data_IF_753381955766
#
_entry.id   IF_753381955766
#
_cell.length_a   1.000
_cell.length_b   1.000
_cell.length_c   1.000
_cell.angle_alpha   90.00
_cell.angle_beta   90.00
_cell.angle_gamma   90.00
#
_symmetry.space_group_name_H-M   'P 1'
#
loop_
_entity.id
_entity.type
_entity.pdbx_description
1 polymer ?
#
# COMPACT_ATOMS: atom_id res chain seq x y z
N UNK A 1 54.55 30.03 77.22
CA UNK A 1 53.54 31.07 77.10
C UNK A 1 52.20 30.65 76.20
N UNK A 2 51.06 30.02 77.10
CA UNK A 2 49.89 29.60 76.05
C UNK A 2 48.84 30.15 75.55
N UNK A 3 48.37 30.97 74.45
CA UNK A 3 47.36 32.11 74.50
C UNK A 3 46.16 30.73 73.82
N UNK A 4 45.26 31.01 74.70
CA UNK A 4 44.17 30.11 74.58
C UNK A 4 43.02 30.40 73.74
N UNK A 5 42.79 30.24 72.51
CA UNK A 5 42.06 30.16 71.57
C UNK A 5 40.48 29.91 72.25
N UNK A 6 39.43 30.55 72.41
CA UNK A 6 38.10 30.54 72.88
C UNK A 6 37.04 30.03 71.28
N UNK A 7 36.72 28.90 71.03
CA UNK A 7 35.93 28.68 70.16
C UNK A 7 34.07 29.10 70.33
N UNK A 8 33.75 29.93 69.59
CA UNK A 8 32.42 30.28 69.58
C UNK A 8 31.71 29.08 68.31
N UNK A 9 31.05 28.42 69.07
CA UNK A 9 29.99 27.70 68.38
C UNK A 9 28.89 28.78 67.26
N UNK A 10 28.38 28.77 66.15
CA UNK A 10 27.52 29.43 65.80
C UNK A 10 26.59 28.28 65.44
N UNK A 11 25.19 28.29 65.86
CA UNK A 11 24.21 27.26 65.97
C UNK A 11 23.33 28.25 64.17
N UNK A 12 23.53 28.18 63.10
CA UNK A 12 22.75 28.33 61.70
C UNK A 12 21.65 27.74 61.88
N UNK A 13 20.48 28.30 62.24
CA UNK A 13 19.29 27.53 61.73
C UNK A 13 18.91 27.89 60.54
N UNK A 14 18.93 26.27 59.57
CA UNK A 14 18.37 26.86 58.26
C UNK A 14 16.64 26.60 58.13
N UNK A 15 16.42 27.92 57.93
CA UNK A 15 14.81 28.02 57.59
C UNK A 15 14.90 26.82 56.20
N UNK A 16 14.16 25.93 56.19
CA UNK A 16 13.68 25.70 54.77
C UNK A 16 12.50 26.16 53.97
N UNK A 17 12.27 27.28 53.96
CA UNK A 17 11.81 28.22 52.51
C UNK A 17 10.98 26.63 51.25
N UNK A 18 10.48 25.91 52.07
CA UNK A 18 9.74 25.30 51.06
C UNK A 18 8.73 26.60 49.73
N UNK A 19 8.83 27.10 48.97
CA UNK A 19 8.75 27.10 47.46
C UNK A 19 7.66 26.22 46.60
N UNK A 20 6.48 25.47 47.37
CA UNK A 20 5.77 25.15 46.64
C UNK A 20 5.14 25.64 44.73
N UNK A 21 6.47 25.47 44.20
CA UNK A 21 5.74 26.21 43.10
C UNK A 21 4.71 25.65 42.40
N UNK A 22 3.48 25.94 42.27
CA UNK A 22 2.55 25.31 41.91
C UNK A 22 2.76 25.49 39.94
N UNK A 23 3.08 24.65 39.42
CA UNK A 23 3.19 24.55 38.31
C UNK A 23 2.13 24.00 37.23
N UNK A 24 1.24 25.22 37.14
CA UNK A 24 -0.26 25.10 36.55
C UNK A 24 0.38 25.00 35.08
N UNK A 25 0.39 23.35 34.85
CA UNK A 25 0.23 22.95 33.60
C UNK A 25 -0.82 23.28 32.69
N UNK A 26 -0.76 24.24 31.88
CA UNK A 26 -1.25 24.66 30.74
C UNK A 26 -0.80 23.44 29.75
N UNK A 27 -1.91 22.23 29.84
CA UNK A 27 -1.99 21.48 28.36
C UNK A 27 -2.94 21.90 27.36
N UNK A 28 -1.72 22.43 26.71
CA UNK A 28 -2.35 22.89 25.17
C UNK A 28 -2.80 21.58 24.58
N UNK A 29 -3.84 21.91 24.99
CA UNK A 29 -4.76 20.36 24.06
C UNK A 29 -4.71 21.12 22.86
N UNK A 30 -3.62 20.70 21.98
CA UNK A 30 -3.20 20.80 20.34
C UNK A 30 -4.85 20.66 19.71
N UNK A 31 -5.86 21.28 19.63
CA UNK A 31 -7.00 20.73 19.03
C UNK A 31 -6.88 19.77 17.80
N UNK A 32 -7.17 18.67 18.01
CA UNK A 32 -6.49 17.82 16.73
C UNK A 32 -7.10 18.59 15.33
N UNK A 33 -6.75 18.70 14.52
CA UNK A 33 -7.08 19.28 13.06
C UNK A 33 -8.10 18.44 12.43
N UNK A 34 -8.68 18.74 12.22
CA UNK A 34 -9.93 18.29 11.64
C UNK A 34 -9.52 17.92 9.60
N UNK A 35 -9.72 16.91 9.56
CA UNK A 35 -9.26 16.91 8.23
C UNK A 35 -10.99 16.43 7.62
N UNK A 36 -10.30 16.83 5.82
CA UNK A 36 -11.83 17.20 5.69
C UNK A 36 -12.01 15.78 5.24
N UNK A 37 -13.23 15.04 4.54
CA UNK A 37 -13.55 13.89 4.28
C UNK A 37 -13.02 13.34 3.08
N UNK A 38 -12.42 12.23 2.78
CA UNK A 38 -12.52 11.65 1.74
C UNK A 38 -13.49 11.77 0.60
N UNK A 39 -13.26 11.83 -0.70
CA UNK A 39 -14.19 11.90 -2.16
C UNK A 39 -15.57 10.70 -1.69
N UNK A 40 -16.67 11.18 -1.98
CA UNK A 40 -17.73 10.10 -1.99
C UNK A 40 -17.44 9.51 -3.26
N UNK A 41 -18.35 8.26 -3.88
CA UNK A 41 -18.43 7.84 -5.30
C UNK A 41 -19.48 8.02 -5.44
N UNK A 42 -20.07 8.01 -6.93
CA UNK A 42 -20.92 8.28 -7.31
C UNK A 42 -21.00 7.09 -8.00
N UNK A 43 -22.29 6.60 -7.55
CA UNK A 43 -22.87 4.98 -7.18
C UNK A 43 -23.83 4.97 -8.69
N UNK A 44 -24.68 6.09 -8.88
CA UNK A 44 -25.99 5.60 -9.94
C UNK A 44 -26.65 7.57 -10.37
N UNK A 45 -26.91 7.15 -11.33
CA UNK A 45 -27.54 8.70 -11.92
C UNK A 45 -28.37 8.29 -12.96
N UNK A 46 -30.00 8.70 -12.46
CA UNK A 46 -31.62 8.47 -13.34
C UNK A 46 -31.75 9.66 -13.82
N UNK A 47 -31.93 9.84 -15.13
CA UNK A 47 -32.58 10.30 -15.76
C UNK A 47 -34.32 10.80 -15.46
N UNK A 48 -35.15 11.75 -14.75
CA UNK A 48 -36.08 11.80 -14.53
C UNK A 48 -36.90 12.32 -15.50
N UNK A 49 -37.67 12.19 -16.62
CA UNK A 49 -38.28 13.09 -17.50
C UNK A 49 -39.46 13.83 -16.89
N UNK A 50 -39.22 15.33 -17.24
CA UNK A 50 -39.99 16.37 -16.61
C UNK A 50 -41.24 17.29 -17.81
N UNK A 51 -40.83 17.09 -19.04
CA UNK A 51 -41.45 17.33 -20.04
C UNK A 51 -40.58 16.79 -21.69
N UNK A 52 -41.28 17.02 -22.44
CA UNK A 52 -40.29 16.37 -23.51
C UNK A 52 -39.11 16.91 -23.89
N UNK A 53 -38.20 17.68 -23.96
CA UNK A 53 -37.62 18.40 -23.73
C UNK A 53 -36.53 18.43 -22.31
N UNK A 54 -37.36 18.67 -21.02
CA UNK A 54 -36.50 18.75 -19.51
C UNK A 54 -36.66 17.24 -19.01
N UNK A 55 -35.47 17.19 -17.93
CA UNK A 55 -35.20 16.30 -16.93
C UNK A 55 -34.40 16.71 -16.09
N UNK A 56 -34.92 16.00 -14.74
CA UNK A 56 -34.36 16.37 -13.52
C UNK A 56 -33.11 15.01 -13.48
N UNK A 57 -32.09 14.91 -12.80
CA UNK A 57 -31.07 14.12 -12.95
C UNK A 57 -31.14 13.54 -11.03
N UNK A 58 -31.51 12.42 -10.87
CA UNK A 58 -31.73 11.73 -9.43
C UNK A 58 -30.43 11.13 -9.18
N UNK A 59 -29.01 11.57 -8.49
CA UNK A 59 -27.65 11.22 -8.42
C UNK A 59 -27.55 10.44 -6.90
N UNK A 60 -26.99 9.66 -6.61
CA UNK A 60 -26.96 8.33 -5.88
C UNK A 60 -24.98 8.71 -5.60
N UNK A 61 -24.71 8.65 -4.88
CA UNK A 61 -23.54 8.47 -4.30
C UNK A 61 -23.13 7.80 -2.92
N UNK A 62 -22.34 7.59 -2.99
CA UNK A 62 -21.99 6.30 -1.65
C UNK A 62 -21.13 7.48 -0.40
N UNK A 63 -21.28 7.77 0.78
CA UNK A 63 -20.52 8.68 1.91
C UNK A 63 -19.39 8.20 1.81
N UNK A 64 -18.20 9.22 1.70
CA UNK A 64 -17.24 9.00 2.60
C UNK A 64 -16.96 8.16 3.81
N UNK A 65 -16.54 7.11 3.66
CA UNK A 65 -16.21 6.60 5.19
C UNK A 65 -15.49 7.33 6.15
N UNK A 66 -15.86 7.63 7.69
CA UNK A 66 -15.45 8.56 8.13
C UNK A 66 -14.12 7.36 9.14
N UNK A 67 -13.63 6.91 8.95
CA UNK A 67 -13.00 5.85 9.38
C UNK A 67 -11.18 6.28 10.26
N UNK A 68 -11.26 7.68 9.39
CA UNK A 68 -10.37 8.96 10.30
C UNK A 68 -10.44 9.40 11.59
N UNK A 69 -11.71 9.73 11.53
CA UNK A 69 -11.98 10.53 12.04
C UNK A 69 -12.26 10.44 13.79
N UNK A 70 -11.09 10.50 14.45
CA UNK A 70 -10.97 10.25 16.01
C UNK A 70 -12.01 11.53 16.23
N UNK A 71 -13.31 11.63 16.85
CA UNK A 71 -13.92 12.52 17.84
C UNK A 71 -14.60 13.72 17.08
N UNK A 72 -15.98 13.69 17.01
CA UNK A 72 -16.98 14.88 16.49
C UNK A 72 -16.68 15.42 15.02
N UNK A 73 -15.76 15.19 14.09
CA UNK A 73 -16.33 15.71 12.81
C UNK A 73 -17.17 14.37 12.03
N UNK A 74 -18.30 15.14 12.28
CA UNK A 74 -19.48 14.72 11.27
C UNK A 74 -19.70 15.06 9.83
N UNK A 75 -19.85 14.34 8.98
CA UNK A 75 -20.14 14.67 7.79
C UNK A 75 -21.21 15.68 7.61
N UNK A 76 -20.90 16.62 7.02
CA UNK A 76 -22.37 17.65 7.63
C UNK A 76 -23.22 17.66 6.23
N UNK A 77 -22.43 17.66 5.02
CA UNK A 77 -23.18 17.92 3.77
C UNK A 77 -22.25 17.08 2.42
N UNK A 78 -23.18 16.57 1.15
CA UNK A 78 -22.06 16.33 0.21
C UNK A 78 -22.92 17.21 -0.71
N UNK A 79 -22.09 17.76 -1.33
CA UNK A 79 -22.62 18.67 -2.85
C UNK A 79 -22.14 17.75 -4.35
N UNK A 80 -23.19 17.48 -4.53
CA UNK A 80 -22.95 16.96 -6.04
C UNK A 80 -23.30 18.38 -6.92
N UNK A 81 -22.31 18.63 -8.08
CA UNK A 81 -22.83 19.51 -9.39
C UNK A 81 -22.49 18.62 -11.07
N UNK A 82 -23.48 18.90 -11.03
CA UNK A 82 -23.83 18.55 -12.69
C UNK A 82 -23.46 20.21 -13.67
N UNK A 83 -22.16 19.89 -14.15
CA UNK A 83 -21.80 21.30 -15.00
C UNK A 83 -21.83 23.14 -13.91
N UNK A 84 -23.55 23.80 -14.48
CA UNK A 84 -23.23 24.73 -13.89
C UNK A 84 -23.99 24.59 -13.04
N UNK A 85 -25.06 23.19 -12.54
CA UNK A 85 -25.86 23.26 -11.40
C UNK A 85 -25.37 22.52 -10.44
N UNK A 86 -26.07 22.23 -9.39
CA UNK A 86 -25.76 21.69 -8.19
C UNK A 86 -26.56 21.05 -7.25
N UNK A 87 -26.57 20.50 -6.00
CA UNK A 87 -27.91 19.71 -5.44
C UNK A 87 -26.77 19.27 -3.63
N UNK A 88 -27.59 19.55 -3.22
CA UNK A 88 -26.80 19.08 -1.66
C UNK A 88 -27.79 18.12 -0.95
N UNK A 89 -27.11 17.11 -0.23
CA UNK A 89 -27.63 16.56 0.63
C UNK A 89 -27.35 16.37 2.16
N UNK A 90 -28.04 16.64 3.04
CA UNK A 90 -27.67 16.08 4.18
C UNK A 90 -27.21 14.83 5.28
N UNK A 91 -26.72 15.25 6.05
CA UNK A 91 -26.14 13.65 6.83
C UNK A 91 -27.37 12.88 6.74
N UNK A 92 -27.26 11.50 6.54
CA UNK A 92 -28.01 10.39 6.25
C UNK A 92 -28.66 10.07 4.69
N UNK A 93 -28.84 11.19 3.92
CA UNK A 93 -29.21 10.75 2.62
C UNK A 93 -28.18 11.03 1.69
N UNK A 94 -28.34 9.68 0.61
CA UNK A 94 -27.32 9.22 -0.39
C UNK A 94 -27.12 9.51 -1.66
N UNK A 95 -28.25 10.50 -1.62
CA UNK A 95 -29.17 11.05 -3.17
C UNK A 95 -29.12 12.20 -2.93
N UNK A 96 -29.08 13.01 -4.58
CA UNK A 96 -29.56 14.53 -3.97
C UNK A 96 -30.19 14.79 -5.84
N UNK A 97 -31.15 15.86 -6.39
CA UNK A 97 -31.34 15.92 -7.47
C UNK A 97 -31.26 17.48 -8.20
N UNK A 98 -30.62 17.04 -9.10
CA UNK A 98 -30.73 18.46 -10.05
C UNK A 98 -31.54 18.62 -11.02
N UNK A 99 -32.15 19.75 -11.26
CA UNK A 99 -33.49 20.27 -11.87
C UNK A 99 -32.72 20.70 -13.27
N UNK A 100 -33.88 20.53 -13.90
CA UNK A 100 -34.06 21.59 -15.11
C UNK A 100 -32.99 21.50 -16.24
N UNK A 101 -32.60 20.08 -16.57
CA UNK A 101 -31.65 20.25 -17.50
C UNK A 101 -32.08 19.63 -18.77
N UNK A 102 -31.66 20.18 -20.14
CA UNK A 102 -32.54 20.07 -21.03
C UNK A 102 -31.82 17.98 -21.62
N UNK A 103 -32.63 18.00 -23.23
CA UNK A 103 -32.57 16.43 -23.25
C UNK A 103 -31.34 16.25 -23.82
N UNK A 104 -30.60 15.37 -24.40
CA UNK A 104 -29.41 15.13 -24.42
C UNK A 104 -27.72 15.86 -24.47
N UNK A 105 -28.13 16.86 -23.53
CA UNK A 105 -27.04 17.62 -23.01
C UNK A 105 -26.04 16.33 -22.57
N UNK A 106 -24.82 16.54 -22.31
CA UNK A 106 -24.05 16.41 -21.45
C UNK A 106 -23.12 16.85 -20.52
N UNK A 107 -23.69 16.23 -19.41
CA UNK A 107 -23.09 16.73 -18.58
C UNK A 107 -22.13 16.18 -17.61
N UNK A 108 -21.18 16.82 -16.84
CA UNK A 108 -19.92 16.18 -16.00
C UNK A 108 -20.29 16.22 -14.22
N UNK A 109 -20.64 15.17 -13.81
CA UNK A 109 -21.24 15.09 -12.61
C UNK A 109 -19.98 14.81 -11.59
N UNK A 110 -19.98 15.34 -10.65
CA UNK A 110 -19.00 14.78 -9.47
C UNK A 110 -19.60 15.18 -8.57
N UNK A 111 -18.83 14.73 -6.67
CA UNK A 111 -19.94 14.73 -5.27
C UNK A 111 -18.15 15.18 -4.90
N UNK A 112 -18.68 16.12 -3.85
CA UNK A 112 -18.04 16.09 -2.72
C UNK A 112 -18.60 16.36 -1.39
N UNK A 113 -17.64 15.55 -0.61
CA UNK A 113 -18.13 16.07 0.79
C UNK A 113 -17.94 16.82 2.16
N UNK A 114 -18.59 17.54 2.74
CA UNK A 114 -17.54 18.92 3.78
C UNK A 114 -18.55 17.87 5.07
N UNK A 115 -17.28 18.56 5.80
CA UNK A 115 -16.92 18.26 7.54
C UNK A 115 -16.60 19.59 8.27
N UNK A 116 -16.38 19.44 9.42
CA UNK A 116 -15.70 20.81 10.58
C UNK A 116 -14.89 21.59 9.51
N UNK A 117 -13.74 20.60 9.02
CA UNK A 117 -12.53 20.89 8.30
C UNK A 117 -12.98 21.58 7.41
N UNK A 118 -13.72 21.54 6.49
CA UNK A 118 -13.93 21.90 4.84
C UNK A 118 -14.51 20.83 4.56
N UNK A 119 -14.50 21.39 2.75
CA UNK A 119 -14.96 20.14 1.75
C UNK A 119 -13.40 19.43 1.45
N UNK A 120 -13.72 18.39 1.63
CA UNK A 120 -12.85 16.80 0.58
C UNK A 120 -12.36 17.15 -0.75
N UNK A 121 -11.67 16.46 -1.34
CA UNK A 121 -11.79 16.21 -2.96
C UNK A 121 -13.12 16.15 -3.34
N UNK A 122 -13.47 16.23 -4.76
CA UNK A 122 -14.73 16.06 -5.82
C UNK A 122 -13.80 14.29 -6.05
N UNK A 123 -15.23 13.94 -5.80
CA UNK A 123 -15.23 12.50 -6.71
C UNK A 123 -14.84 12.47 -8.06
N UNK A 124 -14.19 11.44 -8.64
CA UNK A 124 -14.20 11.34 -9.95
C UNK A 124 -15.16 11.60 -10.86
N UNK A 125 -14.72 12.57 -12.22
CA UNK A 125 -16.42 12.89 -12.70
C UNK A 125 -16.65 11.79 -13.76
N UNK A 126 -17.95 11.46 -13.09
CA UNK A 126 -18.96 10.90 -14.34
C UNK A 126 -19.75 11.86 -15.41
N UNK A 127 -19.71 11.69 -16.85
CA UNK A 127 -19.86 11.92 -17.64
C UNK A 127 -21.27 11.73 -18.21
N UNK A 128 -22.20 11.86 -18.13
CA UNK A 128 -23.30 11.24 -18.49
C UNK A 128 -24.64 12.21 -19.45
N UNK A 129 -25.00 11.85 -20.25
CA UNK A 129 -25.99 12.34 -21.46
C UNK A 129 -27.46 11.94 -20.73
N UNK A 130 -27.93 13.58 -20.44
CA UNK A 130 -29.04 13.93 -19.80
C UNK A 130 -30.05 13.29 -21.06
N UNK A 131 -31.09 11.93 -20.24
CA UNK A 131 -32.30 11.45 -20.64
C UNK A 131 -31.66 10.18 -21.68
N UNK A 132 -30.73 9.58 -21.02
CA UNK A 132 -30.42 7.84 -21.42
C UNK A 132 -31.03 6.99 -20.65
N UNK A 133 -30.54 5.78 -20.49
CA UNK A 133 -30.64 5.02 -19.82
C UNK A 133 -29.90 5.23 -18.34
N UNK A 134 -30.52 4.98 -17.52
CA UNK A 134 -29.64 4.89 -15.45
C UNK A 134 -28.22 4.41 -15.84
N UNK A 135 -27.27 5.63 -15.08
CA UNK A 135 -26.25 5.15 -14.83
C UNK A 135 -25.92 4.42 -13.68
N UNK A 136 -25.01 3.60 -13.59
CA UNK A 136 -24.37 2.92 -12.58
C UNK A 136 -22.91 2.63 -12.40
N UNK A 137 -22.53 2.51 -11.40
CA UNK A 137 -20.87 2.18 -11.39
C UNK A 137 -20.74 0.92 -12.05
N UNK A 138 -21.65 0.08 -11.81
CA UNK A 138 -21.79 -1.68 -12.40
C UNK A 138 -21.84 -1.18 -14.18
N UNK A 139 -22.62 -0.29 -14.50
CA UNK A 139 -23.07 -0.20 -16.05
C UNK A 139 -21.55 0.35 -16.82
N UNK A 140 -20.37 1.14 -16.12
CA UNK A 140 -19.28 2.04 -16.39
C UNK A 140 -18.49 0.96 -16.89
N UNK A 141 -18.05 -0.15 -16.78
CA UNK A 141 -17.73 -1.64 -16.65
C UNK A 141 -18.62 -2.42 -17.74
N UNK A 142 -17.96 -2.09 -19.13
CA UNK A 142 -18.75 -3.21 -20.01
C UNK A 142 -18.34 -4.54 -19.27
N UNK A 143 -19.42 -5.59 -19.18
CA UNK A 143 -19.18 -7.01 -19.20
C UNK A 143 -17.71 -7.40 -19.62
N UNK A 144 -17.02 -7.09 -20.48
CA UNK A 144 -15.96 -7.42 -20.92
C UNK A 144 -15.04 -6.15 -20.68
N UNK A 145 -14.91 -4.98 -20.21
CA UNK A 145 -13.66 -4.41 -19.89
C UNK A 145 -13.02 -4.43 -18.52
N UNK A 146 -12.20 -5.16 -18.69
CA UNK A 146 -11.34 -6.29 -17.36
C UNK A 146 -10.62 -4.54 -16.81
N UNK A 147 -10.32 -4.72 -15.46
CA UNK A 147 -9.96 -3.73 -14.84
C UNK A 147 -8.77 -3.58 -14.96
N UNK A 148 -7.20 -4.36 -15.97
CA UNK A 148 -7.01 -4.11 -17.22
C UNK A 148 -7.01 -3.42 -18.25
N UNK A 149 -7.74 -3.06 -18.52
CA UNK A 149 -8.48 -2.28 -19.59
C UNK A 149 -8.35 -1.08 -19.66
N UNK A 150 -8.69 -0.56 -18.36
CA UNK A 150 -8.88 0.74 -18.01
C UNK A 150 -7.32 0.73 -17.10
N UNK A 151 -6.61 0.13 -16.66
CA UNK A 151 -5.03 0.48 -16.23
C UNK A 151 -4.07 -1.05 -16.78
N UNK A 152 -3.96 -0.52 -18.58
CA UNK A 152 -2.92 -1.35 -19.22
C UNK A 152 -1.52 -1.47 -18.54
N UNK A 153 -1.10 -3.29 -18.14
CA UNK A 153 0.37 -3.44 -17.60
C UNK A 153 1.56 -3.41 -18.61
N UNK A 154 2.52 -3.45 -18.17
CA UNK A 154 4.16 -4.10 -19.02
C UNK A 154 4.17 -5.22 -18.92
N UNK A 155 4.48 -5.95 -19.81
CA UNK A 155 5.37 -7.33 -19.55
C UNK A 155 6.12 -7.79 -20.66
N UNK A 156 7.11 -8.90 -20.46
CA UNK A 156 8.18 -9.15 -21.51
C UNK A 156 7.74 -10.88 -21.09
N UNK A 157 7.81 -11.02 -22.49
CA UNK A 157 7.89 -12.60 -22.52
C UNK A 157 9.49 -13.58 -23.22
N UNK A 158 9.91 -14.37 -22.81
CA UNK A 158 11.48 -14.29 -23.00
C UNK A 158 11.09 -15.46 -24.32
N UNK A 159 11.90 -15.58 -25.12
CA UNK A 159 12.11 -16.25 -26.20
C UNK A 159 12.37 -17.44 -26.06
N UNK A 160 12.45 -17.98 -25.04
CA UNK A 160 12.03 -19.52 -24.91
C UNK A 160 10.85 -19.98 -24.34
N UNK A 161 9.82 -19.01 -24.41
CA UNK A 161 8.33 -19.44 -23.95
C UNK A 161 7.76 -20.11 -25.34
N UNK A 162 6.93 -21.65 -24.46
CA UNK A 162 6.03 -21.90 -25.48
C UNK A 162 4.66 -22.50 -24.91
N UNK A 163 3.38 -22.06 -25.75
CA UNK A 163 2.28 -21.95 -24.81
C UNK A 163 1.96 -24.04 -24.78
N UNK A 164 2.95 -24.70 -25.29
CA UNK A 164 2.74 -26.36 -24.96
C UNK A 164 3.24 -26.41 -23.64
N UNK A 165 4.62 -25.84 -22.37
CA UNK A 165 4.53 -25.89 -21.67
C UNK A 165 4.57 -24.44 -20.65
N UNK A 166 3.95 -24.62 -19.22
CA UNK A 166 3.55 -23.76 -18.42
C UNK A 166 4.83 -22.82 -18.09
N UNK A 167 4.55 -21.75 -18.23
CA UNK A 167 5.88 -20.69 -17.72
C UNK A 167 5.85 -20.26 -16.16
N UNK A 168 6.74 -20.03 -15.66
CA UNK A 168 6.68 -19.02 -14.00
C UNK A 168 6.40 -17.14 -14.53
N UNK A 169 5.37 -16.77 -13.25
CA UNK A 169 5.08 -15.73 -13.91
C UNK A 169 5.39 -14.80 -12.35
N UNK A 170 6.48 -13.71 -12.97
CA UNK A 170 6.77 -12.93 -12.02
C UNK A 170 6.33 -11.33 -11.92
N UNK A 171 5.40 -11.09 -11.19
CA UNK A 171 5.06 -9.57 -10.93
C UNK A 171 6.09 -8.50 -9.95
N UNK A 172 6.46 -7.70 -10.58
CA UNK A 172 7.70 -6.71 -10.33
C UNK A 172 6.45 -5.46 -10.01
N UNK A 173 6.63 -5.16 -8.57
CA UNK A 173 6.32 -3.85 -7.99
C UNK A 173 6.83 -2.48 -7.93
N UNK A 174 6.90 -1.50 -8.53
CA UNK A 174 7.16 -0.22 -8.26
C UNK A 174 6.82 0.09 -6.76
N UNK A 175 8.27 0.77 -6.25
CA UNK A 175 8.04 2.23 -5.38
C UNK A 175 6.89 3.31 -5.43
N UNK A 176 7.08 3.83 -4.29
CA UNK A 176 5.81 4.89 -4.45
C UNK A 176 6.70 6.25 -5.46
N UNK A 177 6.03 6.75 -6.36
CA UNK A 177 6.48 7.92 -7.14
C UNK A 177 7.09 7.03 -8.11
N UNK A 178 7.85 5.83 -8.42
CA UNK A 178 8.27 5.11 -9.76
C UNK A 178 6.74 4.35 -10.52
N UNK A 179 7.53 3.87 -11.82
CA UNK A 179 6.41 3.08 -12.26
C UNK A 179 7.15 1.94 -12.64
N UNK A 180 6.55 0.56 -13.52
CA UNK A 180 6.53 -0.52 -13.58
C UNK A 180 7.91 -0.63 -14.53
N UNK A 181 8.39 0.47 -15.05
CA UNK A 181 9.32 0.58 -16.25
C UNK A 181 10.31 0.99 -15.45
N UNK A 182 10.10 1.95 -14.65
CA UNK A 182 11.50 2.22 -13.64
C UNK A 182 11.85 1.42 -12.89
N UNK A 183 10.91 0.62 -12.27
CA UNK A 183 11.82 -0.60 -11.17
C UNK A 183 12.03 -1.71 -12.24
N UNK A 184 11.48 -2.04 -13.13
CA UNK A 184 12.24 -2.98 -14.12
C UNK A 184 13.69 -2.43 -14.73
N UNK A 185 13.51 -1.55 -14.99
CA UNK A 185 15.22 -0.79 -14.94
C UNK A 185 16.29 -0.94 -13.91
N UNK A 186 15.76 -0.55 -13.15
CA UNK A 186 16.61 -0.28 -11.22
C UNK A 186 16.91 -2.00 -10.89
N UNK A 187 15.87 -2.84 -11.17
CA UNK A 187 15.58 -4.56 -10.64
C UNK A 187 16.60 -5.30 -11.93
N UNK A 188 16.12 -5.09 -12.99
CA UNK A 188 16.52 -5.93 -14.34
C UNK A 188 16.25 -7.23 -14.34
N UNK A 189 15.13 -7.31 -14.07
CA UNK A 189 14.56 -8.69 -13.79
C UNK A 189 14.15 -8.82 -15.27
N UNK A 190 13.96 -8.45 -16.77
CA UNK A 190 14.08 -9.26 -17.64
C UNK A 190 14.94 -9.61 -18.30
N UNK A 191 16.21 -9.74 -17.99
CA UNK A 191 17.79 -10.27 -18.52
C UNK A 191 17.87 -11.56 -17.76
N UNK A 192 16.79 -11.57 -16.39
CA UNK A 192 16.94 -13.10 -15.96
C UNK A 192 15.75 -13.91 -16.26
N UNK A 193 15.12 -12.76 -16.59
CA UNK A 193 13.38 -13.57 -17.32
C UNK A 193 14.06 -14.32 -18.83
N UNK A 194 14.70 -13.24 -19.57
CA UNK A 194 15.22 -14.26 -20.83
C UNK A 194 15.83 -15.79 -20.90
N UNK A 195 16.85 -15.91 -19.42
CA UNK A 195 17.89 -16.36 -18.89
C UNK A 195 17.08 -17.65 -18.33
N UNK A 196 16.17 -17.32 -17.56
CA UNK A 196 15.82 -18.65 -16.48
C UNK A 196 14.24 -19.20 -17.26
N UNK A 197 13.79 -18.30 -18.66
CA UNK A 197 12.15 -19.06 -18.90
C UNK A 197 11.09 -18.23 -18.46
N UNK A 198 11.25 -17.38 -17.71
CA UNK A 198 9.55 -16.47 -16.62
C UNK A 198 9.13 -15.77 -17.44
N UNK A 199 7.98 -15.41 -17.17
CA UNK A 199 6.96 -14.34 -17.92
C UNK A 199 7.24 -13.61 -16.77
N UNK A 200 7.55 -12.12 -17.25
CA UNK A 200 7.56 -10.77 -15.97
C UNK A 200 6.30 -9.62 -16.44
N UNK A 201 5.42 -9.61 -15.45
CA UNK A 201 4.69 -8.33 -15.67
C UNK A 201 5.58 -7.53 -14.52
N UNK A 202 5.35 -6.05 -15.03
CA UNK A 202 5.54 -5.10 -14.47
C UNK A 202 4.41 -3.96 -14.30
N UNK A 203 3.45 -3.85 -13.69
CA UNK A 203 2.65 -2.95 -13.88
C UNK A 203 2.42 -1.28 -13.15
N UNK A 204 1.65 -0.14 -14.06
CA UNK A 204 1.30 0.59 -12.95
C UNK A 204 0.38 1.07 -11.88
N UNK A 205 1.24 1.41 -10.80
CA UNK A 205 -0.10 1.57 -9.74
C UNK A 205 -0.67 2.87 -10.17
N UNK A 206 -1.58 3.37 -8.72
CA UNK A 206 -2.59 4.09 -9.21
C UNK A 206 -1.83 5.63 -8.96
N UNK A 207 -2.51 6.51 -9.76
CA UNK A 207 -1.56 8.14 -9.28
C UNK A 207 -2.51 8.74 -8.20
N UNK A 208 -1.64 9.41 -7.46
CA UNK A 208 -2.23 10.49 -6.53
C UNK A 208 -2.32 11.55 -6.95
N UNK A 209 -2.82 12.36 -6.04
CA UNK A 209 -3.50 13.70 -6.16
C UNK A 209 -1.84 14.73 -6.68
N UNK A 210 -0.55 14.59 -6.48
CA UNK A 210 0.41 15.03 -6.75
C UNK A 210 1.09 14.57 -7.93
N UNK A 211 0.06 13.63 -8.68
CA UNK A 211 0.95 12.49 -9.78
C UNK A 211 2.17 11.57 -9.85
N UNK A 212 2.06 11.43 -8.21
CA UNK A 212 2.62 10.02 -8.00
C UNK A 212 2.16 8.74 -8.31
N UNK A 213 2.63 7.74 -8.70
CA UNK A 213 2.14 6.48 -8.75
C UNK A 213 2.56 5.86 -7.19
N UNK A 214 1.29 4.92 -6.59
CA UNK A 214 1.31 4.13 -5.76
C UNK A 214 0.55 2.88 -5.77
N UNK A 215 0.96 2.18 -5.07
CA UNK A 215 0.04 0.89 -4.58
C UNK A 215 -0.91 1.45 -3.20
N UNK A 216 -1.81 1.02 -3.43
CA UNK A 216 -2.86 1.06 -1.57
C UNK A 216 -2.09 -0.66 -1.20
N UNK A 217 -1.38 -0.38 -0.16
CA UNK A 217 -0.43 -1.42 0.12
C UNK A 217 -1.34 -1.66 1.64
N UNK A 218 -0.80 -1.72 2.63
CA UNK A 218 -1.17 -2.06 3.90
C UNK A 218 -2.06 -0.69 4.59
N UNK A 219 -2.86 -0.66 6.27
CA UNK A 219 -2.44 0.07 6.90
C UNK A 219 -2.11 1.38 7.05
N UNK A 220 -0.84 1.10 6.87
CA UNK A 220 0.39 2.24 6.73
C UNK A 220 1.22 2.76 5.40
N UNK A 221 1.00 1.93 4.29
CA UNK A 221 1.47 2.51 3.18
C UNK A 221 0.77 1.82 2.02
N UNK A 222 0.25 2.51 1.15
CA UNK A 222 0.16 4.03 0.77
C UNK A 222 -1.25 4.25 0.33
N UNK A 223 -2.44 4.21 1.07
CA UNK A 223 -3.64 4.66 0.22
C UNK A 223 -3.62 6.14 0.36
N UNK A 224 -2.64 6.96 0.46
CA UNK A 224 -2.72 8.59 0.24
C UNK A 224 -4.56 9.21 0.58
N UNK A 225 -5.72 8.48 1.56
CA UNK A 225 -6.84 8.68 1.41
C UNK A 225 -7.61 8.66 0.45
N UNK A 226 -6.90 7.88 -0.62
CA UNK A 226 -7.92 7.01 -1.71
C UNK A 226 -8.34 5.86 -1.62
N UNK A 227 -9.68 5.78 -2.09
CA UNK A 227 -10.56 4.45 -2.15
C UNK A 227 -9.31 4.15 -3.09
N UNK A 228 -8.71 3.26 -3.49
CA UNK A 228 -7.99 2.13 -4.28
C UNK A 228 -8.22 0.79 -4.57
N UNK A 229 -8.55 0.25 -5.25
CA UNK A 229 -8.25 -1.36 -5.37
C UNK A 229 -7.48 -2.34 -6.13
N UNK A 230 -6.12 -1.99 -6.03
CA UNK A 230 -5.74 -2.42 -6.51
C UNK A 230 -4.78 -4.19 -6.38
N UNK A 231 -5.04 -4.15 -5.36
CA UNK A 231 -5.36 -5.66 -4.57
C UNK A 231 -6.54 -6.54 -5.84
N UNK A 232 -7.83 -6.05 -6.25
CA UNK A 232 -8.37 -6.66 -7.41
C UNK A 232 -8.16 -6.13 -8.76
N UNK A 233 -7.05 -5.26 -8.50
CA UNK A 233 -6.85 -5.20 -9.89
C UNK A 233 -5.50 -6.07 -10.33
N UNK A 234 -4.63 -6.04 -9.39
CA UNK A 234 -3.47 -7.06 -9.53
C UNK A 234 -4.00 -8.54 -10.14
N UNK A 235 -5.23 -8.76 -8.83
CA UNK A 235 -5.62 -10.34 -9.15
C UNK A 235 -6.65 -10.23 -10.96
N UNK A 236 -7.34 -9.18 -11.22
CA UNK A 236 -7.46 -8.84 -12.81
C UNK A 236 -6.36 -8.92 -13.90
N UNK A 237 -5.24 -8.98 -13.43
CA UNK A 237 -4.19 -9.26 -14.04
C UNK A 237 -3.22 -10.24 -14.44
N UNK A 238 -3.47 -10.90 -13.52
CA UNK A 238 -3.34 -12.30 -13.39
C UNK A 238 -4.06 -13.44 -14.34
N UNK A 239 -5.10 -13.07 -13.99
CA UNK A 239 -6.47 -13.66 -14.57
C UNK A 239 -6.44 -13.42 -16.02
N UNK A 240 -6.19 -12.42 -16.88
CA UNK A 240 -5.28 -11.63 -17.87
C UNK A 240 -4.60 -12.60 -18.55
N UNK A 241 -3.38 -12.49 -17.27
CA UNK A 241 -1.99 -12.99 -18.19
C UNK A 241 -2.12 -14.49 -18.20
N UNK A 242 -3.21 -15.33 -17.30
CA UNK A 242 -3.28 -16.51 -17.40
C UNK A 242 -3.90 -16.81 -18.82
N UNK A 243 -4.92 -16.03 -19.12
CA UNK A 243 -5.82 -16.04 -20.23
C UNK A 243 -4.94 -15.73 -21.60
N UNK A 244 -4.37 -15.38 -21.67
CA UNK A 244 -3.19 -14.72 -22.83
C UNK A 244 -1.94 -16.33 -22.93
N UNK A 245 -1.44 -16.58 -21.70
CA UNK A 245 -0.05 -17.12 -21.54
C UNK A 245 -0.65 -18.53 -20.93
N UNK A 246 0.34 -19.34 -21.45
CA UNK A 246 0.45 -20.86 -20.29
C UNK A 246 1.06 -20.61 -19.15
N UNK A 247 0.62 -20.25 -18.13
CA UNK A 247 1.09 -19.82 -16.91
C UNK A 247 1.19 -20.58 -15.97
N UNK A 248 2.21 -21.84 -15.26
CA UNK A 248 2.37 -22.33 -13.90
C UNK A 248 1.92 -21.63 -12.86
N UNK A 249 0.39 -21.91 -12.09
CA UNK A 249 -0.37 -21.67 -11.04
C UNK A 249 0.59 -21.92 -9.57
N UNK A 250 1.40 -22.89 -10.00
CA UNK A 250 2.11 -23.23 -8.56
C UNK A 250 3.72 -22.35 -8.54
N UNK A 251 3.67 -21.59 -9.73
CA UNK A 251 5.02 -20.79 -10.17
C UNK A 251 5.12 -19.22 -10.07
N UNK A 252 3.60 -18.33 -9.55
CA UNK A 252 3.23 -17.26 -9.34
C UNK A 252 3.91 -16.61 -8.19
N UNK A 253 4.74 -15.55 -9.08
CA UNK A 253 5.49 -14.98 -7.39
C UNK A 253 5.51 -13.16 -7.43
N UNK A 254 5.21 -12.59 -6.43
CA UNK A 254 5.64 -11.42 -6.37
C UNK A 254 6.84 -10.76 -5.88
N UNK A 255 7.52 -9.91 -6.57
CA UNK A 255 8.77 -9.24 -6.22
C UNK A 255 8.26 -7.59 -6.17
N UNK A 256 8.74 -6.62 -4.83
CA UNK A 256 8.58 -4.66 -5.44
C UNK A 256 9.39 -4.09 -4.67
N UNK A 257 9.34 -3.20 -4.51
CA UNK A 257 10.25 -2.30 -3.85
C UNK A 257 9.78 -1.13 -2.71
N UNK A 258 10.31 -1.11 -1.76
CA UNK A 258 9.49 -0.02 -1.09
C UNK A 258 8.18 -0.22 -0.79
N UNK A 259 7.12 0.93 -1.47
CA UNK A 259 5.44 0.66 -1.35
C UNK A 259 5.19 -0.61 -2.24
N UNK A 260 5.90 -0.79 -3.47
CA UNK A 260 5.90 -2.31 -3.69
C UNK A 260 5.98 -3.54 -3.24
N UNK A 261 6.97 -3.23 -2.06
CA UNK A 261 7.28 -4.62 -0.83
C UNK A 261 6.24 -4.71 -0.02
N UNK A 262 5.59 -3.36 0.55
CA UNK A 262 4.59 -3.45 1.15
C UNK A 262 3.14 -4.39 0.23
N UNK A 263 2.87 -3.75 -1.03
CA UNK A 263 1.62 -4.59 -1.70
C UNK A 263 2.20 -6.21 -1.99
N UNK A 264 3.37 -6.49 -1.92
CA UNK A 264 3.46 -7.52 -2.48
C UNK A 264 3.09 -9.09 -1.00
N UNK A 265 3.63 -7.97 0.15
CA UNK A 265 3.16 -8.66 1.44
C UNK A 265 1.31 -8.62 1.82
N UNK A 266 0.80 -7.55 0.78
CA UNK A 266 -0.43 -7.72 0.96
C UNK A 266 -1.49 -8.47 -0.05
N UNK A 267 -0.67 -8.98 -1.01
CA UNK A 267 -0.99 -9.65 -1.89
C UNK A 267 -0.75 -11.32 -1.55
N UNK A 268 0.46 -11.20 -1.23
CA UNK A 268 0.50 -12.83 -0.23
C UNK A 268 -0.55 -13.28 1.01
N UNK A 269 -1.02 -11.65 1.11
CA UNK A 269 -2.06 -11.90 2.99
C UNK A 269 -3.74 -12.27 1.73
N UNK A 270 -3.82 -11.59 1.41
CA UNK A 270 -4.99 -11.70 0.62
C UNK A 270 -5.40 -12.97 -0.33
N UNK A 271 -4.11 -13.03 -0.86
CA UNK A 271 -4.29 -14.07 -2.21
C UNK A 271 -3.26 -15.23 -1.89
N UNK A 272 -3.34 -15.55 -0.43
CA UNK A 272 -2.28 -17.05 -0.42
C UNK A 272 -2.72 -18.04 -1.41
N UNK A 273 -3.82 -18.15 -1.91
CA UNK A 273 -3.91 -19.26 -2.48
C UNK A 273 -3.62 -19.26 -4.08
N UNK A 274 -3.13 -18.41 -4.33
CA UNK A 274 -2.95 -18.38 -5.72
C UNK A 274 -0.78 -17.76 -5.89
N UNK A 275 -0.70 -17.21 -4.98
CA UNK A 275 0.47 -16.77 -4.78
C UNK A 275 2.09 -18.19 -4.15
N UNK A 276 3.16 -18.14 -4.61
CA UNK A 276 3.76 -19.45 -3.90
C UNK A 276 4.98 -18.38 -3.07
N UNK A 277 5.37 -17.64 -3.67
CA UNK A 277 6.75 -16.57 -2.58
C UNK A 277 6.42 -14.88 -3.16
N UNK A 278 6.95 -14.54 -2.23
CA UNK A 278 7.16 -13.27 -2.46
C UNK A 278 8.63 -13.11 -2.10
N UNK A 279 9.55 -11.46 -2.74
CA UNK A 279 10.25 -11.00 -2.50
C UNK A 279 10.01 -9.57 -1.99
N UNK A 280 10.32 -8.82 -1.11
CA UNK A 280 10.21 -7.33 -0.62
C UNK A 280 11.37 -6.67 -0.30
N UNK A 281 11.65 -5.78 -1.28
CA UNK A 281 13.07 -4.95 -0.75
C UNK A 281 12.80 -3.52 0.04
N UNK A 282 13.04 -3.59 1.27
CA UNK A 282 12.68 -2.14 1.58
C UNK A 282 11.37 -1.68 2.59
N UNK A 283 10.53 -2.62 2.00
CA UNK A 283 8.95 -2.91 2.34
C UNK A 283 8.46 -3.39 3.85
N UNK A 284 7.55 -3.70 4.52
CA UNK A 284 7.27 -4.21 5.19
C UNK A 284 6.02 -4.99 5.39
N UNK A 285 5.28 -6.17 6.09
CA UNK A 285 4.01 -6.56 6.59
C UNK A 285 2.88 -5.68 7.36
N UNK A 286 1.91 -6.41 7.30
CA UNK A 286 1.02 -5.60 8.08
C UNK A 286 1.51 -5.69 9.72
N UNK A 287 1.12 -4.57 10.43
CA UNK A 287 1.75 -4.40 12.14
C UNK A 287 1.00 -5.50 12.71
N UNK A 288 -0.47 -5.25 12.91
CA UNK A 288 -1.00 -5.85 13.39
C UNK A 288 -1.04 -7.47 12.44
N UNK A 289 -0.63 -8.60 12.96
CA UNK A 289 -1.09 -9.71 12.29
C UNK A 289 -2.17 -10.25 12.27
N UNK A 290 -3.10 -9.89 12.73
CA UNK A 290 -4.70 -10.12 12.52
C UNK A 290 -5.18 -9.52 11.33
N UNK A 291 -4.56 -8.45 10.47
CA UNK A 291 -5.02 -7.33 9.22
C UNK A 291 -4.42 -8.70 8.07
N UNK A 292 -3.46 -9.72 8.62
CA UNK A 292 -3.33 -10.38 7.08
C UNK A 292 -3.61 -11.93 7.33
N UNK A 293 -4.97 -12.21 7.12
CA UNK A 293 -5.44 -13.43 6.99
C UNK A 293 -5.36 -14.80 5.80
N UNK A 294 -3.81 -14.82 5.70
CA UNK A 294 -3.31 -15.84 4.68
C UNK A 294 -3.70 -17.26 5.24
N UNK A 295 -4.36 -18.00 4.08
CA UNK A 295 -5.25 -19.37 4.36
C UNK A 295 -3.96 -20.11 4.20
N UNK A 296 -3.19 -19.62 3.26
CA UNK A 296 -1.84 -20.78 2.39
C UNK A 296 -0.46 -20.48 2.98
N UNK A 297 0.45 -21.28 3.33
CA UNK A 297 1.63 -20.96 3.48
C UNK A 297 2.37 -20.24 2.08
N UNK A 298 2.98 -19.18 2.03
CA UNK A 298 3.45 -18.44 0.60
C UNK A 298 5.18 -18.12 1.21
N UNK A 299 6.01 -18.47 0.74
CA UNK A 299 7.48 -18.44 1.34
C UNK A 299 7.63 -16.95 1.00
N UNK A 300 8.50 -16.15 1.58
CA UNK A 300 8.75 -14.64 1.96
C UNK A 300 10.15 -14.83 1.81
N UNK A 301 10.99 -13.57 1.43
CA UNK A 301 11.75 -12.80 1.17
C UNK A 301 11.78 -11.47 1.45
N UNK A 302 12.32 -11.60 2.72
CA UNK A 302 12.06 -9.99 2.97
C UNK A 302 13.95 -9.34 3.04
N UNK A 303 14.35 -8.51 1.82
CA UNK A 303 15.21 -7.75 2.00
C UNK A 303 15.54 -6.13 2.52
N UNK A 304 16.74 -6.37 3.62
CA UNK A 304 16.36 -4.57 4.25
C UNK A 304 17.85 -3.92 4.15
N UNK A 305 18.07 -3.22 3.71
CA UNK A 305 19.66 -2.21 4.14
C UNK A 305 19.23 -1.43 5.87
N UNK A 306 20.19 -1.90 6.87
CA UNK A 306 20.25 -1.50 7.91
C UNK A 306 20.84 -0.02 8.46
N UNK A 307 20.72 0.69 6.97
CA UNK A 307 20.79 2.17 7.13
C UNK A 307 20.00 2.22 5.95
N UNK A 308 18.65 2.08 5.82
CA UNK A 308 17.48 2.85 5.38
C UNK A 308 16.84 4.32 6.43
N UNK A 309 17.05 5.14 6.18
CA UNK A 309 16.40 6.20 6.60
C UNK A 309 15.04 6.30 5.86
N UNK A 310 14.37 5.85 5.27
CA UNK A 310 12.75 5.98 4.43
C UNK A 310 11.84 5.21 5.33
N UNK A 311 12.46 3.98 5.03
CA UNK A 311 12.11 2.51 5.54
C UNK A 311 12.59 2.36 7.03
N UNK A 312 12.47 2.12 8.06
CA UNK A 312 13.94 2.06 9.07
C UNK A 312 13.40 0.15 8.94
N UNK A 313 14.83 0.11 8.87
CA UNK A 313 15.40 -1.54 9.15
C UNK A 313 14.32 -2.30 10.48
N UNK A 314 14.82 -0.56 11.53
CA UNK A 314 13.91 -1.08 13.03
C UNK A 314 12.32 -1.26 13.37
N UNK A 315 11.75 -0.77 12.26
CA UNK A 315 10.25 -0.77 11.79
C UNK A 315 10.50 0.64 12.58
N UNK A 316 9.25 1.36 12.50
CA UNK A 316 8.93 3.09 12.26
C UNK A 316 7.21 3.15 12.10
N UNK A 317 7.56 4.18 11.65
CA UNK A 317 5.80 5.10 10.85
C UNK A 317 6.02 5.87 10.62
N UNK A 318 4.69 5.21 8.97
CA UNK A 318 4.19 5.99 8.08
C UNK A 318 2.77 7.03 8.43
N UNK A 319 3.07 8.53 8.31
CA UNK A 319 1.74 9.69 8.72
C UNK A 319 1.31 8.92 10.11
N UNK A 320 1.72 8.44 10.92
CA UNK A 320 1.17 8.28 12.41
C UNK A 320 0.27 7.11 12.60
N UNK A 321 0.87 6.29 11.37
CA UNK A 321 0.55 4.55 11.35
C UNK A 321 1.71 3.92 11.70
N UNK A 322 2.23 2.70 12.68
CA UNK A 322 3.47 2.03 12.48
C UNK A 322 3.39 0.97 12.09
N UNK A 323 4.62 0.69 11.28
CA UNK A 323 5.23 -0.98 10.58
C UNK A 323 6.12 -1.60 11.51
N UNK A 324 6.34 -2.95 11.10
CA UNK A 324 7.21 -3.83 11.95
C UNK A 324 8.15 -3.76 11.19
N UNK A 325 9.26 -4.15 12.18
CA UNK A 325 10.96 -4.38 11.53
C UNK A 325 10.93 -5.21 10.36
N UNK A 326 12.16 -5.15 9.62
CA UNK A 326 12.62 -6.57 8.70
C UNK A 326 12.29 -7.81 9.28
N UNK A 327 13.38 -7.50 10.75
CA UNK A 327 13.04 -8.79 11.81
C UNK A 327 11.57 -9.32 11.82
N UNK A 328 10.70 -8.41 12.57
CA UNK A 328 9.54 -8.50 12.47
C UNK A 328 8.98 -8.85 11.53
N UNK A 329 8.93 -8.41 10.75
CA UNK A 329 8.05 -8.75 9.12
C UNK A 329 8.42 -10.50 9.14
N UNK A 330 9.60 -10.59 8.91
CA UNK A 330 10.13 -11.98 8.29
C UNK A 330 9.14 -13.01 9.56
N UNK A 331 9.81 -13.12 10.87
CA UNK A 331 8.92 -13.52 11.96
C UNK A 331 7.45 -13.78 11.98
N UNK A 332 6.98 -12.95 11.70
CA UNK A 332 5.09 -12.85 11.68
C UNK A 332 5.15 -14.23 10.90
N UNK A 333 5.65 -14.05 9.12
CA UNK A 333 5.53 -14.76 8.33
C UNK A 333 5.84 -16.30 8.55
N UNK A 334 7.13 -16.22 9.31
CA UNK A 334 7.77 -17.72 9.62
C UNK A 334 6.72 -18.28 10.84
N UNK A 335 5.77 -17.36 11.79
CA UNK A 335 4.32 -17.65 12.22
C UNK A 335 3.52 -18.31 11.57
N UNK A 336 3.01 -17.44 10.47
CA UNK A 336 1.91 -17.77 9.76
C UNK A 336 2.55 -19.40 9.29
N UNK A 337 3.40 -19.62 8.45
CA UNK A 337 3.52 -20.47 7.94
C UNK A 337 4.23 -22.03 8.66
N UNK A 338 4.17 -22.02 10.07
CA UNK A 338 4.50 -22.75 11.18
C UNK A 338 5.97 -23.18 10.74
N UNK A 339 6.67 -21.91 10.76
CA UNK A 339 8.12 -22.75 10.74
C UNK A 339 8.64 -22.89 11.95
N UNK A 340 10.15 -24.01 12.28
CA UNK A 340 10.74 -23.99 13.23
C UNK A 340 10.73 -22.68 13.86
N UNK A 341 10.49 -22.53 15.32
CA UNK A 341 10.36 -21.09 16.21
C UNK A 341 12.35 -20.53 16.26
N UNK A 342 13.15 -21.07 15.61
CA UNK A 342 14.59 -20.48 15.84
C UNK A 342 15.25 -20.37 14.06
N UNK A 343 15.07 -18.62 14.05
CA UNK A 343 15.93 -18.53 12.45
C UNK A 343 17.30 -18.85 12.74
N UNK A 344 17.84 -19.15 11.83
CA UNK A 344 18.94 -19.64 11.77
C UNK A 344 19.93 -18.83 10.61
N UNK A 345 21.11 -18.58 11.04
CA UNK A 345 22.11 -17.61 10.18
C UNK A 345 23.01 -18.75 9.55
N UNK A 346 23.01 -18.41 8.35
CA UNK A 346 23.23 -18.88 6.71
C UNK A 346 24.94 -18.40 7.48
N UNK A 347 25.96 -19.25 7.38
CA UNK A 347 27.35 -18.60 7.24
C UNK A 347 28.01 -18.44 5.79
N UNK A 348 26.95 -18.31 5.05
CA UNK A 348 27.22 -17.83 3.28
C UNK A 348 26.56 -16.22 3.51
N UNK A 349 27.17 -15.50 2.43
CA UNK A 349 26.63 -14.11 2.47
C UNK A 349 26.56 -14.07 0.83
N UNK A 350 26.19 -13.01 0.95
CA UNK A 350 25.93 -12.13 -0.73
C UNK A 350 26.27 -10.78 -1.20
N UNK A 351 27.04 -10.59 -2.17
CA UNK A 351 27.26 -9.25 -2.25
C UNK A 351 26.60 -8.83 -3.59
N UNK A 352 25.28 -8.02 -3.13
CA UNK A 352 24.10 -7.25 -3.45
C UNK A 352 24.25 -5.89 -3.76
N UNK A 353 25.03 -5.38 -3.30
CA UNK A 353 25.31 -4.01 -3.58
C UNK A 353 26.52 -3.58 -3.90
N UNK A 354 26.98 -2.87 -4.97
CA UNK A 354 28.10 -2.79 -5.76
C UNK A 354 28.81 -1.15 -5.26
N UNK A 355 28.15 -0.40 -4.09
CA UNK A 355 28.76 0.59 -3.57
C UNK A 355 29.46 0.34 -2.04
N UNK A 356 29.25 -1.10 -1.91
CA UNK A 356 29.52 -1.70 -0.44
C UNK A 356 30.60 -2.81 -0.87
N UNK A 357 31.55 -2.45 0.15
CA UNK A 357 32.61 -3.45 -0.56
C UNK A 357 32.48 -4.99 0.23
N UNK A 358 32.28 -5.83 -0.47
CA UNK A 358 32.24 -7.73 -0.07
C UNK A 358 31.11 -7.62 -0.25
N UNK A 359 30.75 -8.85 0.64
CA UNK A 359 29.59 -10.16 0.95
C UNK A 359 28.95 -9.03 2.18
N UNK A 360 28.22 -7.95 1.90
CA UNK A 360 27.39 -7.06 3.21
C UNK A 360 26.10 -7.91 3.43
N UNK A 361 25.55 -8.72 2.42
CA UNK A 361 24.51 -9.05 2.63
C UNK A 361 24.56 -10.82 3.66
N UNK A 362 23.88 -10.60 4.66
CA UNK A 362 23.81 -12.04 6.03
C UNK A 362 22.79 -12.59 5.54
N UNK A 363 22.03 -14.05 5.48
CA UNK A 363 21.17 -14.53 5.42
C UNK A 363 21.09 -15.10 6.93
N UNK A 364 19.06 -14.66 7.29
CA UNK A 364 18.75 -15.44 8.22
C UNK A 364 17.15 -16.42 7.62
N UNK A 365 17.59 -17.51 8.03
CA UNK A 365 16.14 -18.27 7.69
C UNK A 365 15.41 -19.17 8.65
N UNK A 366 14.11 -19.27 8.49
CA UNK A 366 13.24 -20.22 8.87
C UNK A 366 12.64 -21.34 8.46
N UNK A 367 13.16 -22.27 8.61
CA UNK A 367 12.73 -23.31 8.10
C UNK A 367 11.85 -24.46 8.75
N UNK A 368 11.78 -25.66 7.84
CA UNK A 368 10.46 -26.96 8.34
C UNK A 368 9.30 -26.04 8.51
N UNK A 369 9.00 -25.30 7.86
CA UNK A 369 7.85 -24.64 7.38
C UNK A 369 6.90 -25.70 7.18
N UNK A 370 5.29 -25.06 6.96
CA UNK A 370 4.17 -25.84 6.79
C UNK A 370 4.34 -25.87 4.75
N UNK A 371 3.69 -27.58 4.22
CA UNK A 371 4.26 -27.03 2.68
C UNK A 371 5.39 -26.73 1.90
N UNK A 372 6.42 -27.03 2.63
CA UNK A 372 7.59 -26.54 2.21
C UNK A 372 8.07 -25.61 1.89
N UNK A 373 7.30 -24.58 2.32
CA UNK A 373 7.43 -23.09 2.27
C UNK A 373 8.86 -22.67 3.48
N UNK A 374 9.41 -21.91 3.28
CA UNK A 374 10.52 -20.87 3.79
C UNK A 374 10.14 -19.65 4.04
N UNK A 375 10.92 -19.10 5.01
CA UNK A 375 10.69 -17.09 4.88
C UNK A 375 12.58 -17.11 5.49
N UNK A 376 13.26 -15.81 4.46
CA UNK A 376 14.45 -15.55 5.06
C UNK A 376 14.43 -14.10 5.31
N UNK A 377 15.03 -13.57 5.59
CA UNK A 377 15.50 -12.20 5.87
C UNK A 377 17.50 -12.09 5.32
N UNK A 378 17.19 -11.03 4.58
CA UNK A 378 18.72 -10.89 3.68
C UNK A 378 18.57 -9.43 4.38
N UNK A 379 19.53 -9.43 5.21
CA UNK A 379 20.05 -8.17 6.02
C UNK A 379 21.17 -7.61 5.12
N UNK A 380 20.83 -6.50 4.62
CA UNK A 380 21.98 -5.42 3.73
C UNK A 380 22.86 -4.92 4.35
N UNK A 381 23.84 -5.05 5.44
CA UNK A 381 24.72 -4.36 6.34
C UNK A 381 25.14 -2.86 5.33
N UNK A 382 24.84 -1.51 5.92
CA UNK A 382 25.11 -0.48 5.55
C UNK A 382 24.04 -0.16 4.82
N UNK A 383 23.13 -1.20 3.78
CA UNK A 383 22.27 -0.77 2.46
C UNK A 383 21.31 0.64 2.70
N UNK A 384 21.58 1.25 2.22
CA UNK A 384 20.66 2.38 2.01
C UNK A 384 18.86 2.06 1.35
N UNK A 385 17.95 2.45 1.57
CA UNK A 385 16.32 2.23 1.44
C UNK A 385 16.24 2.53 -0.73
N UNK A 386 17.33 2.83 -1.20
CA UNK A 386 17.76 2.36 -2.83
C UNK A 386 19.15 1.93 -2.96
N UNK A 387 19.52 0.95 -2.38
CA UNK A 387 20.91 0.63 -2.74
C UNK A 387 21.29 0.23 -4.07
N UNK A 388 22.19 0.66 -4.47
CA UNK A 388 23.09 0.63 -5.68
C UNK A 388 23.19 -1.19 -6.70
N UNK A 389 22.27 -1.73 -6.65
CA UNK A 389 21.68 -3.20 -6.99
C UNK A 389 23.08 -3.76 -7.91
N UNK A 390 23.73 -5.34 -7.60
CA UNK A 390 24.83 -6.11 -8.29
C UNK A 390 23.49 -6.40 -9.63
N UNK A 391 24.61 -7.11 -10.44
CA UNK A 391 24.07 -7.35 -11.55
C UNK A 391 23.63 -9.39 -11.01
N UNK A 392 23.65 -9.32 -9.64
CA UNK A 392 23.08 -10.91 -9.28
C UNK A 392 21.97 -10.62 -8.44
N UNK A 393 21.40 -9.43 -8.35
CA UNK A 393 20.32 -9.09 -7.42
C UNK A 393 18.85 -10.19 -8.26
N UNK A 394 18.63 -9.71 -8.96
CA UNK A 394 17.46 -10.44 -9.55
C UNK A 394 17.32 -11.95 -9.75
N UNK A 395 18.49 -12.48 -10.13
CA UNK A 395 19.01 -13.66 -10.45
C UNK A 395 18.96 -14.59 -9.43
N UNK A 396 18.98 -13.99 -7.66
CA UNK A 396 19.00 -14.42 -6.74
C UNK A 396 17.70 -14.29 -5.71
N UNK A 397 17.14 -12.90 -6.35
CA UNK A 397 15.32 -13.29 -5.87
C UNK A 397 15.03 -14.74 -6.59
N UNK A 398 15.58 -14.64 -7.86
CA UNK A 398 14.82 -15.43 -9.01
C UNK A 398 15.28 -17.16 -8.16
N UNK A 399 16.11 -17.34 -7.70
CA UNK A 399 16.65 -18.73 -7.19
C UNK A 399 16.32 -19.05 -5.80
N UNK A 400 15.29 -18.18 -5.26
CA UNK A 400 15.13 -18.22 -3.99
C UNK A 400 13.51 -18.39 -4.67
N UNK A 401 12.78 -17.60 -5.55
CA UNK A 401 11.46 -18.08 -5.89
C UNK A 401 11.14 -19.39 -6.66
N UNK A 402 12.24 -20.25 -7.72
CA UNK A 402 12.61 -21.54 -8.35
C UNK A 402 12.41 -22.55 -7.44
N UNK A 403 12.62 -22.27 -6.08
CA UNK A 403 13.49 -23.21 -4.88
C UNK A 403 11.58 -23.75 -4.26
N UNK A 404 11.02 -22.61 -4.55
CA UNK A 404 9.52 -22.22 -3.40
C UNK A 404 8.21 -22.19 -4.65
N UNK A 405 8.22 -23.30 -5.39
CA UNK A 405 6.96 -23.69 -6.18
C UNK A 405 5.78 -23.80 -5.09
N UNK A 406 4.49 -23.52 -5.08
CA UNK A 406 3.43 -23.49 -4.41
C UNK A 406 3.13 -25.60 -4.20
N UNK A 407 3.00 -25.72 -3.39
CA UNK A 407 2.41 -27.42 -3.00
C UNK A 407 1.38 -28.04 -3.70
#
# INVERSE_FOLDING_TARGET
MVKRQTHIRYWLVAVFSIVVSVLVGYSHSVAAKIVPPTPPQITRIDSIQKSKTMYDLQIYFSLASNDNCTSKASLTSTLVSASAKTCSSNLGKQSCIIRGLMKNATVNVSAKSKNAGGFGLPSSIVRYKVGSSSWTVASQVPATTTKVALRPYSEFVPSSYSSKSPAPLVVLLHGYGSTGKQQETYMNFTAVAEQRGFILAYPDGTVDATGKQFWNATEVCCNFFMDVDDDAYLISMLDDMESKYSIDRKRIYFVGHSNGGFMSYRMACKHSDRIAAIASLAGATFFNSSDCAAKDSVSVLQVHGTSDTTILYNGGAILGKQYPSATASAAQWATFNRCSNNATPSADKLDLVTTIAGSETSITSWNNCRNGTEVELWTVDQGAHVPALSTTFASKIYDFFASHPKS
#
